data_IF_627664177339
#
_entry.id   IF_627664177339
#
_cell.length_a   1.000
_cell.length_b   1.000
_cell.length_c   1.000
_cell.angle_alpha   90.00
_cell.angle_beta   90.00
_cell.angle_gamma   90.00
#
_symmetry.space_group_name_H-M   'P 1'
#
loop_
_entity.id
_entity.type
_entity.pdbx_description
1 polymer ?
#
# COMPACT_ATOMS: atom_id res chain seq x y z
N UNK A 1 -6.65 10.81 -6.52
CA UNK A 1 -6.39 10.20 -5.18
C UNK A 1 -6.47 11.16 -4.09
N UNK A 2 -6.44 10.81 -2.63
CA UNK A 2 -7.34 10.96 -2.15
C UNK A 2 -7.17 11.71 -0.47
N UNK A 3 -5.82 11.36 -0.88
CA UNK A 3 -5.38 10.72 0.60
C UNK A 3 -4.83 12.49 1.62
N UNK A 4 -4.83 13.30 0.48
CA UNK A 4 -4.83 14.95 0.99
C UNK A 4 -6.04 16.09 0.70
N UNK A 5 -7.30 15.27 0.59
CA UNK A 5 -8.42 15.99 0.32
C UNK A 5 -8.71 16.11 1.57
N UNK A 6 -10.12 17.18 2.09
CA UNK A 6 -10.48 17.36 3.38
C UNK A 6 -11.02 15.89 3.88
N UNK A 7 -10.36 15.66 5.18
CA UNK A 7 -10.81 14.26 6.16
C UNK A 7 -9.76 13.37 5.23
N UNK A 8 -8.89 13.50 4.48
CA UNK A 8 -7.42 12.45 4.11
C UNK A 8 -6.93 12.09 5.21
N UNK A 9 -6.28 11.23 5.00
CA UNK A 9 -4.83 10.49 6.42
C UNK A 9 -4.06 11.34 6.11
N UNK A 10 -3.35 11.60 4.72
CA UNK A 10 -2.46 12.58 4.58
C UNK A 10 -2.22 13.69 4.84
N UNK A 11 -3.27 14.52 4.59
CA UNK A 11 -3.21 15.80 5.51
C UNK A 11 -3.52 15.91 7.12
N UNK A 12 -4.27 14.79 7.52
CA UNK A 12 -4.08 14.36 9.13
C UNK A 12 -2.32 14.26 9.24
N UNK A 13 -1.80 13.61 9.12
CA UNK A 13 -0.37 13.45 9.39
C UNK A 13 0.28 14.66 9.15
N UNK A 14 0.18 15.60 8.01
CA UNK A 14 0.95 16.05 7.59
C UNK A 14 0.82 17.46 8.85
N UNK A 15 -0.73 17.69 9.45
CA UNK A 15 -0.68 18.90 10.51
C UNK A 15 0.06 18.08 11.29
N UNK A 16 -0.17 16.99 11.95
CA UNK A 16 0.45 16.01 13.20
C UNK A 16 1.70 16.32 13.38
N UNK A 17 2.50 16.38 12.21
CA UNK A 17 4.00 16.26 11.74
C UNK A 17 4.38 17.85 10.89
N UNK A 18 3.27 18.46 11.03
CA UNK A 18 3.96 19.87 11.12
C UNK A 18 5.11 20.26 11.89
N UNK A 19 5.90 20.92 11.32
CA UNK A 19 6.81 21.58 11.80
C UNK A 19 8.19 20.47 12.36
N UNK A 20 8.16 19.11 12.04
CA UNK A 20 8.70 18.21 12.11
C UNK A 20 9.55 16.77 11.68
N UNK A 21 8.50 16.94 10.05
CA UNK A 21 8.59 16.16 8.71
C UNK A 21 7.85 16.62 8.11
N UNK A 22 7.96 16.59 6.58
CA UNK A 22 7.14 16.71 5.28
C UNK A 22 6.40 15.38 5.03
N UNK A 23 5.06 15.21 4.71
CA UNK A 23 4.49 14.11 4.46
C UNK A 23 4.45 14.36 2.79
N UNK A 24 5.17 13.41 1.93
CA UNK A 24 5.62 13.32 0.61
C UNK A 24 4.37 12.09 0.07
N UNK A 25 3.22 12.64 -0.49
CA UNK A 25 2.49 11.57 -1.66
C UNK A 25 3.28 11.01 -2.64
N UNK A 26 3.81 10.09 -2.91
CA UNK A 26 3.79 9.37 -4.38
C UNK A 26 2.73 8.39 -4.60
N UNK A 27 2.22 8.02 -4.23
CA UNK A 27 0.88 6.83 -4.28
C UNK A 27 0.28 7.70 -5.72
N UNK A 28 -0.14 6.75 -6.51
CA UNK A 28 -1.05 6.92 -7.94
C UNK A 28 -2.26 5.89 -7.74
N UNK A 29 -3.02 6.60 -8.41
CA UNK A 29 -4.98 6.07 -8.25
C UNK A 29 -4.64 4.93 -9.26
N UNK A 30 -5.04 3.46 -8.74
CA UNK A 30 -4.78 2.46 -9.07
C UNK A 30 -4.30 1.86 -9.42
N UNK A 31 -3.00 2.08 -9.11
CA UNK A 31 -1.36 1.26 -9.36
C UNK A 31 -1.34 0.14 -8.13
N UNK A 32 -0.64 -0.65 -8.53
CA UNK A 32 -0.21 -2.08 -8.50
C UNK A 32 0.90 -2.55 -7.84
N UNK A 33 1.51 -3.46 -7.25
CA UNK A 33 2.85 -3.41 -6.57
C UNK A 33 3.87 -3.62 -8.15
N UNK A 34 3.27 -4.02 -9.30
CA UNK A 34 3.90 -4.37 -10.45
C UNK A 34 4.80 -2.41 -10.87
N UNK A 35 3.78 -1.98 -11.06
CA UNK A 35 4.12 -0.60 -11.17
C UNK A 35 5.03 0.05 -10.03
N UNK A 36 4.61 -0.03 -9.00
CA UNK A 36 5.05 0.44 -7.77
C UNK A 36 6.86 -0.23 -7.65
N UNK A 37 7.31 -1.04 -7.63
CA UNK A 37 8.48 -1.40 -8.21
C UNK A 37 9.34 -0.87 -8.68
N UNK A 38 8.75 -0.70 -9.98
CA UNK A 38 8.87 -0.15 -10.94
C UNK A 38 9.44 1.11 -10.83
N UNK A 39 8.86 2.25 -10.14
CA UNK A 39 8.44 3.46 -9.85
C UNK A 39 9.58 4.24 -8.86
N UNK A 40 9.59 3.31 -7.91
CA UNK A 40 10.42 3.28 -6.62
C UNK A 40 11.59 4.01 -6.80
N UNK A 41 12.45 3.47 -7.88
CA UNK A 41 13.90 3.72 -7.68
C UNK A 41 14.38 5.05 -8.49
N UNK A 42 12.90 6.04 -8.96
CA UNK A 42 12.71 6.66 -9.02
C UNK A 42 12.34 8.28 -8.78
N UNK A 43 12.20 7.82 -7.37
CA UNK A 43 11.31 8.18 -6.50
C UNK A 43 12.18 8.93 -4.97
N UNK A 44 12.82 7.73 -4.94
CA UNK A 44 13.49 7.72 -3.63
C UNK A 44 15.33 6.93 -3.92
N UNK A 45 16.14 8.10 -4.64
CA UNK A 45 17.45 7.18 -5.07
C UNK A 45 18.62 7.65 -3.90
N UNK A 46 19.49 7.31 -3.97
CA UNK A 46 20.64 7.28 -3.03
C UNK A 46 21.19 8.68 -2.60
N UNK A 47 20.78 9.41 -3.60
CA UNK A 47 20.90 11.04 -3.16
C UNK A 47 20.21 11.11 -2.20
N UNK A 48 19.04 10.99 -1.86
CA UNK A 48 17.61 11.50 -1.20
C UNK A 48 17.60 10.67 0.09
N UNK A 49 18.66 9.98 0.71
CA UNK A 49 17.84 8.77 1.52
C UNK A 49 18.47 8.85 2.93
N UNK A 50 19.71 9.03 3.13
CA UNK A 50 20.32 8.70 4.23
C UNK A 50 20.09 9.59 5.56
N UNK A 51 19.95 11.23 5.50
CA UNK A 51 19.75 11.78 6.42
C UNK A 51 18.67 12.88 7.04
N UNK A 52 17.70 12.62 5.51
CA UNK A 52 16.48 13.41 5.13
C UNK A 52 15.21 12.28 5.69
N UNK A 53 14.97 11.54 5.11
CA UNK A 53 13.58 10.48 5.38
C UNK A 53 14.08 9.66 6.89
N UNK A 54 12.58 10.62 7.32
CA UNK A 54 12.25 9.72 8.74
C UNK A 54 11.41 8.51 8.92
N UNK A 55 10.62 8.19 7.39
CA UNK A 55 10.14 6.78 7.16
C UNK A 55 9.26 6.56 6.26
N UNK A 56 9.46 5.78 5.45
CA UNK A 56 8.95 5.24 4.12
C UNK A 56 7.92 4.02 4.85
N UNK A 57 6.21 4.50 3.84
CA UNK A 57 5.23 4.01 3.86
C UNK A 57 5.07 3.49 2.71
N UNK A 58 4.75 1.90 2.81
CA UNK A 58 4.70 1.31 1.52
C UNK A 58 2.93 0.67 1.69
N UNK A 59 2.63 0.91 0.69
CA UNK A 59 0.11 0.69 1.21
C UNK A 59 0.01 0.59 0.08
N UNK A 60 0.14 -0.63 -0.60
CA UNK A 60 -0.70 -1.41 -1.76
C UNK A 60 -1.14 -3.07 -1.16
N UNK A 61 -1.61 -3.36 -2.43
CA UNK A 61 -2.48 -4.47 -1.96
C UNK A 61 -3.76 -4.18 -2.79
N UNK A 62 -4.43 -3.42 -2.19
CA UNK A 62 -6.25 -2.78 -2.63
C UNK A 62 -6.04 -3.31 -4.39
N UNK A 63 -5.35 -2.42 -5.22
CA UNK A 63 -5.88 -3.33 -6.40
C UNK A 63 -5.62 -4.72 -6.92
N UNK A 64 -4.02 -4.70 -6.26
CA UNK A 64 -3.43 -6.55 -6.31
C UNK A 64 -4.58 -7.28 -6.31
N UNK A 65 -5.52 -7.52 -5.41
CA UNK A 65 -6.39 -8.22 -4.50
C UNK A 65 -7.69 -8.40 -6.00
N UNK A 66 -7.40 -7.53 -6.79
CA UNK A 66 -8.35 -7.61 -8.19
C UNK A 66 -8.82 -9.31 -8.08
N UNK A 67 -10.17 -9.33 -8.52
CA UNK A 67 -10.23 -11.17 -9.04
C UNK A 67 -9.99 -11.07 -10.51
N UNK A 68 -8.96 -11.94 -10.92
CA UNK A 68 -8.29 -12.06 -12.10
C UNK A 68 -9.18 -12.04 -13.03
N UNK A 69 -10.21 -12.29 -13.54
CA UNK A 69 -11.42 -12.42 -14.27
C UNK A 69 -12.28 -11.53 -14.64
N UNK A 70 -12.11 -10.73 -13.66
CA UNK A 70 -13.07 -9.23 -13.48
C UNK A 70 -12.46 -7.99 -13.80
N UNK A 71 -11.04 -7.96 -13.93
CA UNK A 71 -10.17 -7.24 -13.63
C UNK A 71 -8.86 -7.22 -13.70
N UNK A 72 -8.24 -8.26 -14.92
CA UNK A 72 -6.85 -8.60 -14.73
C UNK A 72 -5.54 -7.54 -15.43
N UNK A 73 -6.16 -6.10 -15.58
CA UNK A 73 -5.14 -5.45 -15.57
C UNK A 73 -4.54 -4.68 -14.41
N UNK A 74 -5.10 -4.99 -12.88
CA UNK A 74 -4.84 -4.56 -11.93
C UNK A 74 -4.35 -5.31 -10.93
N UNK A 75 -4.89 -6.89 -11.34
CA UNK A 75 -4.49 -8.37 -10.65
C UNK A 75 -3.19 -8.49 -10.45
N UNK A 76 -2.62 -8.72 -9.90
CA UNK A 76 -1.08 -9.73 -9.25
C UNK A 76 -1.51 -10.05 -8.68
N UNK A 77 -0.81 -11.92 -9.25
CA UNK A 77 -1.25 -13.15 -8.26
C UNK A 77 -0.45 -12.97 -6.92
N UNK A 78 -1.14 -13.19 -5.75
CA UNK A 78 -0.45 -13.17 -4.43
C UNK A 78 0.92 -13.07 -4.02
N UNK A 79 1.62 -14.57 -4.92
CA UNK A 79 2.70 -14.90 -4.65
C UNK A 79 3.69 -13.56 -5.22
N UNK A 80 3.21 -13.21 -6.57
CA UNK A 80 4.11 -11.79 -7.54
C UNK A 80 3.99 -10.48 -6.26
N UNK A 81 2.90 -10.52 -5.21
CA UNK A 81 2.69 -9.29 -4.69
C UNK A 81 3.39 -9.28 -3.66
N UNK A 82 3.76 -11.01 -2.67
CA UNK A 82 4.88 -10.90 -1.90
C UNK A 82 5.89 -10.71 -2.44
N UNK A 83 6.45 -11.12 -3.40
CA UNK A 83 7.50 -10.85 -4.25
C UNK A 83 7.97 -9.42 -4.02
N UNK A 84 7.62 -8.53 -4.76
CA UNK A 84 7.26 -7.48 -4.95
C UNK A 84 7.20 -6.20 -4.28
N UNK A 85 6.81 -6.88 -2.76
CA UNK A 85 6.79 -6.13 -1.82
C UNK A 85 7.96 -6.48 -1.26
N UNK A 86 8.38 -7.48 -0.86
CA UNK A 86 9.93 -7.97 -0.76
C UNK A 86 11.35 -7.20 -1.39
N UNK A 87 11.14 -7.16 -3.18
CA UNK A 87 11.80 -6.78 -3.79
C UNK A 87 11.90 -5.11 -3.53
N UNK A 88 10.87 -4.25 -2.95
CA UNK A 88 11.21 -2.80 -2.51
C UNK A 88 11.53 -2.85 -1.66
N UNK A 89 11.28 -3.43 -0.35
CA UNK A 89 11.97 -3.57 0.97
C UNK A 89 13.38 -3.68 0.77
N UNK A 90 13.86 -4.10 -0.40
CA UNK A 90 15.08 -4.81 -0.23
C UNK A 90 16.10 -3.43 -1.71
N UNK A 91 15.16 -3.21 -2.22
CA UNK A 91 15.70 -1.95 -2.75
C UNK A 91 15.88 -0.64 -1.81
N UNK A 92 14.47 -0.06 -0.80
CA UNK A 92 14.98 0.85 0.14
C UNK A 92 16.12 0.75 1.11
N UNK A 93 16.35 -0.66 1.69
CA UNK A 93 17.70 -0.86 2.10
C UNK A 93 18.94 -0.53 1.52
N UNK A 94 18.98 -0.83 0.09
CA UNK A 94 19.94 -0.96 -0.91
C UNK A 94 20.13 0.58 -0.59
N UNK A 95 18.98 1.72 -0.52
CA UNK A 95 19.77 2.98 -0.48
C UNK A 95 19.97 3.56 0.54
N UNK A 96 20.52 2.82 1.72
CA UNK A 96 20.11 3.10 3.29
C UNK A 96 19.11 4.16 3.76
N UNK A 97 18.10 3.09 3.39
CA UNK A 97 16.72 2.82 4.09
C UNK A 97 16.82 2.19 5.08
N UNK A 98 17.01 2.14 6.06
CA UNK A 98 17.09 0.89 7.18
C UNK A 98 15.98 0.34 7.86
N UNK A 99 15.58 -1.15 7.96
CA UNK A 99 14.53 -1.79 8.16
C UNK A 99 13.42 -1.08 8.74
N UNK A 100 13.82 -0.41 10.52
CA UNK A 100 13.08 0.16 10.85
C UNK A 100 12.39 1.34 10.84
N UNK A 101 13.13 2.17 9.69
CA UNK A 101 12.13 3.27 8.88
C UNK A 101 11.39 2.75 7.67
N UNK A 102 11.24 1.34 7.51
CA UNK A 102 9.83 1.04 6.30
C UNK A 102 8.87 0.54 7.42
N UNK A 103 7.52 1.14 6.99
CA UNK A 103 6.87 0.94 7.30
C UNK A 103 5.45 -0.20 6.56
N UNK A 104 5.16 -1.38 6.15
CA UNK A 104 4.64 -1.82 5.50
C UNK A 104 2.76 -1.70 6.06
N UNK A 105 1.76 -1.35 5.21
CA UNK A 105 0.83 -1.22 5.76
C UNK A 105 -0.06 -2.18 4.47
N UNK A 106 -1.01 -2.52 5.45
CA UNK A 106 -1.87 -4.15 4.54
C UNK A 106 -2.88 -3.10 3.99
N UNK A 107 -3.46 -3.86 2.89
CA UNK A 107 -4.74 -2.92 2.33
C UNK A 107 -5.50 -3.18 3.18
N UNK A 108 -6.45 -2.34 3.54
CA UNK A 108 -7.75 -1.81 4.14
C UNK A 108 -8.96 -2.81 3.82
N UNK A 109 -10.08 -3.44 4.65
CA UNK A 109 -11.37 -3.96 4.63
C UNK A 109 -11.33 -3.25 3.71
N UNK A 110 -12.39 -4.12 2.62
CA UNK A 110 -13.28 -3.98 1.39
C UNK A 110 -14.82 -4.03 1.91
N UNK A 111 -15.10 -2.67 1.63
CA UNK A 111 -16.90 -2.91 2.06
C UNK A 111 -17.72 -3.41 0.32
N UNK A 112 -18.04 -4.60 0.58
CA UNK A 112 -18.45 -4.97 -0.80
C UNK A 112 -19.40 -4.47 -1.35
N UNK A 113 -20.33 -4.22 -0.82
CA UNK A 113 -21.70 -3.39 -1.13
C UNK A 113 -21.74 -2.06 -1.92
N UNK A 114 -20.92 -1.46 -0.86
CA UNK A 114 -20.52 -0.15 -1.79
C UNK A 114 -19.48 -0.18 -2.99
N UNK A 115 -18.72 -1.09 -2.69
CA UNK A 115 -17.84 -1.11 -3.57
C UNK A 115 -18.47 -1.95 -5.34
N UNK A 116 -19.30 -2.64 -5.15
CA UNK A 116 -20.28 -3.27 -5.84
C UNK A 116 -21.06 -1.88 -6.82
N UNK A 117 -21.81 -1.38 -5.77
CA UNK A 117 -22.04 0.35 -6.32
C UNK A 117 -21.72 1.36 -7.05
N UNK A 118 -19.90 1.48 -7.03
CA UNK A 118 -19.14 1.77 -7.56
C UNK A 118 -18.82 1.28 -8.47
N UNK A 119 -18.68 -0.07 -8.92
CA UNK A 119 -18.42 -0.79 -10.09
C UNK A 119 -19.61 -0.98 -11.28
N UNK A 120 -21.07 -0.29 -10.80
CA UNK A 120 -21.64 -0.85 -11.28
C UNK A 120 -22.34 0.75 -11.92
N UNK A 121 -22.06 1.60 -11.25
CA UNK A 121 -22.04 3.24 -12.33
C UNK A 121 -21.08 3.37 -13.17
N UNK A 122 -20.08 2.49 -12.97
CA UNK A 122 -19.40 2.27 -14.34
C UNK A 122 -19.55 1.51 -15.40
N UNK A 123 -20.25 0.36 -15.19
CA UNK A 123 -20.58 -0.36 -16.06
C UNK A 123 -19.79 -1.77 -15.88
N UNK A 124 -19.23 -2.23 -14.93
CA UNK A 124 -18.24 -2.69 -13.94
C UNK A 124 -19.12 -3.89 -13.53
N UNK A 125 -18.83 -4.98 -13.31
CA UNK A 125 -19.15 -5.95 -12.11
C UNK A 125 -17.78 -6.17 -10.76
N UNK A 126 -18.50 -6.34 -9.28
CA UNK A 126 -18.13 -6.49 -8.51
C UNK A 126 -16.67 -7.14 -9.26
N UNK A 127 -15.47 -6.68 -8.69
CA UNK A 127 -14.40 -7.40 -8.92
C UNK A 127 -12.88 -7.55 -8.02
N UNK A 128 -13.67 -7.37 -6.67
CA UNK A 128 -12.92 -7.49 -5.54
C UNK A 128 -13.57 -8.02 -4.52
N UNK A 129 -13.53 -8.78 -3.38
CA UNK A 129 -13.78 -8.97 -2.51
C UNK A 129 -12.73 -8.95 -1.67
N UNK A 130 -13.46 -8.95 0.32
CA UNK A 130 -13.09 -8.90 1.29
C UNK A 130 -11.97 -9.49 2.13
N UNK A 131 -12.60 -11.16 1.55
CA UNK A 131 -11.94 -12.59 1.54
C UNK A 131 -10.91 -12.58 0.76
N UNK A 132 -10.52 -11.81 -0.44
CA UNK A 132 -9.60 -12.04 -1.50
C UNK A 132 -8.32 -10.82 -0.68
N UNK A 133 -8.94 -9.96 -0.64
CA UNK A 133 -8.44 -8.82 0.11
C UNK A 133 -7.67 -9.05 1.47
N UNK A 134 -8.22 -9.99 2.41
CA UNK A 134 -7.73 -10.56 3.52
C UNK A 134 -6.35 -11.16 3.51
N UNK A 135 -6.49 -12.10 2.29
CA UNK A 135 -5.45 -12.87 2.15
C UNK A 135 -4.06 -12.24 1.61
N UNK A 136 -4.34 -11.17 1.04
CA UNK A 136 -2.94 -10.36 0.53
C UNK A 136 -2.64 -9.31 1.33
N UNK A 137 -3.58 -8.92 2.76
CA UNK A 137 -3.24 -8.60 4.01
C UNK A 137 -2.43 -9.11 4.84
N UNK A 138 -2.83 -10.52 4.58
CA UNK A 138 -2.00 -12.13 5.46
C UNK A 138 -0.69 -11.42 5.21
N UNK A 139 -0.35 -11.76 3.46
CA UNK A 139 0.66 -11.68 2.16
C UNK A 139 1.51 -10.58 3.35
N UNK A 140 1.06 -9.09 3.30
CA UNK A 140 2.29 -8.17 3.17
C UNK A 140 2.49 -8.09 4.85
N UNK A 141 1.74 -8.56 5.89
CA UNK A 141 2.24 -9.22 6.98
C UNK A 141 3.27 -10.04 7.00
N UNK A 142 3.14 -11.18 6.66
CA UNK A 142 4.19 -12.07 6.35
C UNK A 142 5.62 -11.78 5.91
N UNK A 143 5.30 -10.82 4.86
CA UNK A 143 6.52 -10.24 4.59
C UNK A 143 7.49 -8.99 5.02
N UNK A 144 6.14 -8.53 5.75
CA UNK A 144 6.97 -7.33 7.07
C UNK A 144 7.76 -8.40 7.59
N UNK A 145 7.32 -9.60 8.47
CA UNK A 145 8.32 -10.21 9.35
C UNK A 145 9.44 -10.19 8.54
N UNK A 146 9.08 -11.01 7.66
CA UNK A 146 10.37 -11.88 6.82
C UNK A 146 11.67 -10.26 6.68
N UNK A 147 11.40 -9.50 6.36
CA UNK A 147 12.11 -8.31 6.32
C UNK A 147 12.71 -7.68 7.59
N UNK A 148 12.03 -7.79 8.78
CA UNK A 148 12.10 -7.24 9.63
C UNK A 148 12.04 -6.03 9.72
N UNK A 149 10.76 -5.22 9.50
CA UNK A 149 10.49 -4.09 9.16
C UNK A 149 9.02 -3.85 9.91
N UNK A 150 8.69 -2.82 10.44
CA UNK A 150 7.25 -2.44 11.12
C UNK A 150 5.54 -2.79 9.73
N UNK A 151 5.18 -3.26 10.44
CA UNK A 151 3.53 -3.28 9.90
C UNK A 151 2.48 -2.97 10.78
N UNK A 152 1.51 -2.31 9.42
CA UNK A 152 0.42 -1.33 10.12
C UNK A 152 -1.17 -2.65 9.62
N UNK A 153 -1.51 -3.73 10.02
CA UNK A 153 -2.11 -4.08 9.69
C UNK A 153 -3.33 -3.89 9.87
N UNK A 154 -3.71 -2.77 9.31
CA UNK A 154 -5.28 -1.70 9.24
C UNK A 154 -6.54 -3.05 8.47
N UNK A 155 -6.25 -3.84 8.02
CA UNK A 155 -6.97 -4.62 7.43
C UNK A 155 -7.64 -5.56 8.96
N UNK A 156 -6.96 -5.87 9.81
CA UNK A 156 -7.22 -6.92 10.53
C UNK A 156 -8.03 -5.49 12.09
N UNK A 157 -7.48 -4.35 12.00
CA UNK A 157 -7.99 -3.38 12.86
C UNK A 157 -8.87 -2.61 12.90
N UNK A 158 -9.70 -2.16 11.41
CA UNK A 158 -10.62 -1.70 10.96
C UNK A 158 -11.96 -2.33 11.17
N UNK A 159 -11.71 -3.91 11.42
CA UNK A 159 -12.40 -4.90 12.02
C UNK A 159 -12.97 -5.39 12.52
N UNK A 160 -12.02 -4.90 14.35
CA UNK A 160 -12.45 -5.17 15.11
C UNK A 160 -13.40 -4.78 15.83
N UNK A 161 -14.22 -3.66 15.18
CA UNK A 161 -15.24 -2.57 15.90
C UNK A 161 -16.43 -3.05 15.09
N UNK A 162 -16.62 -4.07 13.91
CA UNK A 162 -17.75 -4.32 13.21
C UNK A 162 -18.70 -5.74 13.49
#
# INVERSE_FOLDING_TARGET
>A
QYSFQENGWGAYLAERLVRKCDVVNRGISGYNTRWAKLILPRLITESNSADSIAAVTIFFGANDSALKELNPKQHVPLEEYAANLKSMVQYLKSVDITADRIILITPPPLQESAWEKACLAKGDKLNRCNATTGQYAQACVQVARECGTDVLDLWTLMQKNQ
#
